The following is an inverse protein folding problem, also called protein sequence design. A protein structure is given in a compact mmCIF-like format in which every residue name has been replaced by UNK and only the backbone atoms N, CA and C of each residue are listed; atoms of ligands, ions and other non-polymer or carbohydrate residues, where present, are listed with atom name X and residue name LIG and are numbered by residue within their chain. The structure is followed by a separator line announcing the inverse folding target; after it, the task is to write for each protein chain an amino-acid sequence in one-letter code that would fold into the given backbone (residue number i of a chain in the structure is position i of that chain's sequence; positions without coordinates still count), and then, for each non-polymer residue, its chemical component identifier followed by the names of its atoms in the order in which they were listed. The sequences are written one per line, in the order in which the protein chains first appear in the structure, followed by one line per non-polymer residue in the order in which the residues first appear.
data_IF_928946687099
#
_entry.id   IF_928946687099
#
_cell.length_a   1.000
_cell.length_b   1.000
_cell.length_c   1.000
_cell.angle_alpha   90.00
_cell.angle_beta   90.00
_cell.angle_gamma   90.00
#
_symmetry.space_group_name_H-M   'P 1'
#
loop_
_entity.id
_entity.type
_entity.pdbx_description
1 polymer ?
#
# COMPACT_ATOMS: atom_id res chain seq x y z
N UNK A 1 -8.68 -16.83 -25.37
CA UNK A 1 -9.56 -15.93 -25.70
C UNK A 1 -10.45 -16.65 -25.31
N UNK A 2 -11.05 -15.28 -24.61
CA UNK A 2 -12.75 -15.88 -23.85
C UNK A 2 -13.19 -14.35 -23.06
N UNK A 3 -14.54 -14.31 -23.65
CA UNK A 3 -15.32 -13.57 -22.81
C UNK A 3 -15.89 -13.02 -21.48
N UNK A 4 -15.39 -14.27 -20.45
CA UNK A 4 -15.19 -14.71 -18.93
C UNK A 4 -16.96 -15.15 -18.96
N UNK A 5 -17.29 -15.55 -17.50
CA UNK A 5 -18.35 -16.21 -17.06
C UNK A 5 -19.50 -15.17 -17.28
N UNK A 6 -19.73 -14.08 -17.18
CA UNK A 6 -21.33 -13.49 -17.44
C UNK A 6 -20.90 -12.29 -18.45
N UNK A 7 -20.22 -12.48 -19.63
CA UNK A 7 -20.12 -10.72 -21.09
C UNK A 7 -21.82 -10.59 -21.07
N UNK A 8 -21.30 -8.80 -21.20
CA UNK A 8 -22.48 -8.62 -21.42
C UNK A 8 -22.61 -8.39 -23.35
N UNK A 9 -21.83 -8.73 -23.63
CA UNK A 9 -21.81 -9.01 -25.34
C UNK A 9 -20.63 -10.02 -25.39
N UNK A 10 -21.07 -11.51 -25.93
CA UNK A 10 -20.49 -12.76 -25.92
C UNK A 10 -19.72 -12.46 -27.13
N UNK A 11 -19.39 -11.59 -27.93
CA UNK A 11 -19.01 -11.75 -29.27
C UNK A 11 -17.33 -10.08 -28.93
N UNK A 12 -17.95 -9.01 -28.38
CA UNK A 12 -17.47 -7.77 -27.95
C UNK A 12 -16.52 -7.78 -26.68
N UNK A 13 -17.03 -8.76 -26.12
CA UNK A 13 -15.80 -8.58 -24.94
C UNK A 13 -15.16 -10.21 -24.75
N UNK A 14 -15.00 -10.16 -25.93
CA UNK A 14 -13.98 -11.32 -26.17
C UNK A 14 -12.23 -10.53 -25.94
N UNK A 15 -11.38 -10.69 -24.74
CA UNK A 15 -10.61 -10.72 -24.54
C UNK A 15 -9.21 -11.75 -24.65
N UNK A 16 -7.74 -11.84 -24.15
CA UNK A 16 -6.54 -12.51 -24.01
C UNK A 16 -7.13 -13.26 -22.21
N UNK A 17 -7.69 -14.14 -21.77
CA UNK A 17 -8.06 -14.80 -20.77
C UNK A 17 -6.51 -15.53 -20.16
N UNK A 18 -6.05 -15.47 -18.78
CA UNK A 18 -5.30 -15.88 -18.31
C UNK A 18 -6.11 -17.45 -17.49
N UNK A 19 -5.36 -18.48 -17.97
CA UNK A 19 -6.06 -19.58 -17.77
C UNK A 19 -5.54 -21.18 -16.59
N UNK A 20 -4.60 -21.00 -16.03
CA UNK A 20 -3.61 -21.54 -15.16
C UNK A 20 -3.28 -20.99 -14.08
N UNK A 21 -3.44 -21.29 -12.42
CA UNK A 21 -3.38 -21.14 -11.52
C UNK A 21 -2.14 -21.37 -11.22
N UNK A 22 -1.19 -20.24 -10.44
CA UNK A 22 0.04 -20.00 -10.31
C UNK A 22 1.05 -19.99 -11.18
N UNK A 23 1.19 -19.21 -12.52
CA UNK A 23 1.71 -19.36 -13.73
C UNK A 23 2.66 -18.18 -13.73
N UNK A 24 3.59 -17.70 -14.73
CA UNK A 24 3.57 -16.86 -15.15
C UNK A 24 3.51 -16.99 -16.39
N UNK A 25 3.03 -15.51 -17.24
CA UNK A 25 2.51 -15.68 -18.65
C UNK A 25 3.74 -14.71 -19.03
N UNK A 26 3.64 -15.15 -20.54
CA UNK A 26 4.69 -13.81 -21.40
C UNK A 26 3.80 -14.22 -22.86
N UNK A 27 3.03 -13.08 -23.53
CA UNK A 27 2.68 -12.96 -24.29
C UNK A 27 2.80 -11.43 -24.92
N UNK A 28 3.28 -10.89 -26.03
CA UNK A 28 3.74 -9.93 -26.55
C UNK A 28 3.24 -10.00 -28.30
N UNK A 29 3.06 -8.87 -29.00
CA UNK A 29 2.94 -8.22 -30.11
C UNK A 29 3.78 -7.12 -30.60
N UNK A 30 4.54 -7.80 -31.85
CA UNK A 30 4.82 -6.01 -32.57
C UNK A 30 4.30 -5.70 -33.50
N UNK A 31 4.58 -4.34 -33.10
CA UNK A 31 3.67 -3.14 -33.79
C UNK A 31 4.19 -3.63 -35.86
N UNK A 32 3.40 -3.16 -36.57
CA UNK A 32 3.66 -3.24 -38.17
C UNK A 32 5.28 -2.44 -38.66
N UNK A 33 5.06 -0.81 -37.23
CA UNK A 33 6.83 -0.38 -37.80
C UNK A 33 6.98 0.26 -36.39
N UNK A 34 8.22 -0.02 -36.12
CA UNK A 34 8.91 0.77 -34.82
C UNK A 34 8.39 2.25 -35.04
N UNK A 35 8.32 2.85 -33.52
CA UNK A 35 7.91 4.58 -33.84
C UNK A 35 8.45 4.83 -32.20
N UNK A 36 8.54 6.52 -32.27
CA UNK A 36 9.01 7.43 -31.05
C UNK A 36 8.22 7.93 -30.97
N UNK A 37 8.33 8.30 -29.94
CA UNK A 37 6.93 9.40 -29.32
C UNK A 37 7.79 11.08 -29.35
N UNK A 38 8.92 11.67 -30.14
CA UNK A 38 9.79 12.39 -30.29
C UNK A 38 8.56 13.58 -30.54
N UNK A 39 8.27 14.50 -29.33
CA UNK A 39 7.78 15.88 -30.00
C UNK A 39 5.85 15.47 -30.22
N UNK A 40 5.86 14.18 -29.21
CA UNK A 40 4.07 13.71 -29.48
C UNK A 40 3.76 13.17 -28.56
N UNK A 41 2.78 13.67 -27.84
CA UNK A 41 2.18 12.79 -27.00
C UNK A 41 2.07 11.11 -27.14
N UNK A 42 2.23 10.59 -25.93
CA UNK A 42 1.68 9.01 -25.92
C UNK A 42 0.70 8.47 -25.17
N UNK A 43 -0.35 8.03 -25.92
CA UNK A 43 -1.39 7.06 -24.65
C UNK A 43 -1.42 5.74 -24.86
N UNK A 44 -1.52 5.28 -23.75
CA UNK A 44 -1.18 3.89 -23.27
C UNK A 44 -2.72 3.72 -23.10
N UNK A 45 -3.56 2.39 -23.40
CA UNK A 45 -4.99 2.16 -23.03
C UNK A 45 -5.27 0.50 -23.35
N UNK A 46 -5.64 0.15 -22.11
CA UNK A 46 -6.55 -1.02 -21.81
C UNK A 46 -7.20 -1.33 -21.09
N UNK A 47 -7.87 -1.90 -20.96
CA UNK A 47 -9.42 -3.05 -20.57
C UNK A 47 -8.70 -3.78 -19.65
N UNK A 48 -8.77 -3.94 -18.13
CA UNK A 48 -8.37 -5.15 -17.32
C UNK A 48 -9.61 -5.82 -16.83
N UNK A 49 -10.12 -6.95 -16.79
CA UNK A 49 -11.17 -7.74 -15.67
C UNK A 49 -10.53 -8.60 -14.91
N UNK A 50 -10.34 -8.81 -13.68
CA UNK A 50 -10.34 -9.71 -12.71
C UNK A 50 -11.76 -10.17 -12.18
N UNK A 51 -12.10 -10.97 -13.19
CA UNK A 51 -13.93 -11.74 -12.80
C UNK A 51 -13.64 -12.35 -12.17
N UNK A 52 -12.17 -13.26 -11.87
CA UNK A 52 -11.84 -14.66 -10.50
C UNK A 52 -11.77 -14.15 -9.25
N UNK A 53 -11.98 -12.45 -8.76
CA UNK A 53 -11.47 -11.92 -7.66
C UNK A 53 -10.51 -12.17 -7.50
N UNK A 54 -9.24 -11.69 -8.07
CA UNK A 54 -7.70 -11.66 -7.72
C UNK A 54 -6.81 -11.12 -6.38
N UNK A 55 -6.81 -12.22 -6.11
CA UNK A 55 -5.54 -12.49 -4.35
C UNK A 55 -4.40 -11.57 -4.83
N UNK A 56 -3.17 -12.61 -5.83
CA UNK A 56 -2.32 -12.02 -5.99
C UNK A 56 -1.98 -12.45 -7.52
N UNK A 57 -1.86 -11.12 -8.14
CA UNK A 57 -1.49 -10.77 -9.32
C UNK A 57 -0.95 -9.97 -10.31
N UNK A 58 -0.63 -9.66 -11.29
CA UNK A 58 0.06 -8.38 -12.04
C UNK A 58 -1.10 -8.29 -13.11
N UNK A 59 -2.15 -7.02 -13.56
CA UNK A 59 -2.44 -6.54 -14.40
C UNK A 59 -1.83 -5.75 -15.26
N UNK A 60 -0.98 -5.57 -15.64
CA UNK A 60 -0.07 -4.54 -16.16
C UNK A 60 0.63 -5.21 -17.76
N UNK A 61 0.53 -3.67 -18.65
CA UNK A 61 1.53 -4.05 -19.76
C UNK A 61 2.84 -3.14 -19.94
N UNK A 62 3.58 -4.11 -20.59
CA UNK A 62 4.89 -3.63 -21.38
C UNK A 62 5.08 -3.26 -22.70
N UNK A 63 5.73 -1.54 -22.88
CA UNK A 63 5.95 -1.01 -23.63
C UNK A 63 7.47 -1.77 -24.27
N UNK A 64 7.54 -2.02 -25.68
CA UNK A 64 9.18 -2.84 -25.88
C UNK A 64 9.74 -2.33 -26.97
N UNK A 65 11.32 -2.42 -26.81
CA UNK A 65 12.17 -2.01 -28.07
C UNK A 65 12.04 -3.15 -28.98
N UNK A 66 12.64 -2.78 -30.35
CA UNK A 66 12.86 -3.46 -31.25
C UNK A 66 13.83 -4.55 -31.08
N UNK A 67 14.72 -4.29 -29.80
CA UNK A 67 16.01 -5.38 -29.51
C UNK A 67 15.55 -6.53 -28.78
N UNK A 68 14.49 -6.83 -28.81
CA UNK A 68 13.86 -8.24 -27.83
C UNK A 68 13.63 -9.27 -28.50
N UNK A 69 13.53 -10.83 -28.58
CA UNK A 69 13.05 -11.71 -28.98
C UNK A 69 12.12 -11.97 -28.23
N UNK A 70 10.84 -12.30 -28.91
CA UNK A 70 9.62 -12.40 -28.56
C UNK A 70 9.49 -13.83 -27.90
N UNK A 71 10.34 -15.01 -28.43
CA UNK A 71 10.23 -16.55 -27.72
C UNK A 71 11.39 -16.43 -26.58
N UNK A 72 11.68 -15.16 -26.35
CA UNK A 72 12.41 -15.15 -25.11
C UNK A 72 11.82 -14.45 -23.97
N UNK A 73 10.91 -13.72 -24.18
CA UNK A 73 10.25 -12.71 -23.55
C UNK A 73 9.47 -13.34 -22.28
N UNK A 74 10.56 -12.65 -20.96
CA UNK A 74 9.90 -12.48 -19.34
C UNK A 74 10.28 -11.40 -18.42
N UNK A 75 10.60 -11.58 -17.66
CA UNK A 75 10.38 -10.88 -15.96
C UNK A 75 11.27 -9.88 -16.55
N UNK A 76 12.44 -10.23 -16.60
CA UNK A 76 13.85 -9.47 -17.09
C UNK A 76 13.97 -8.58 -18.22
N UNK A 77 13.37 -9.24 -19.41
CA UNK A 77 13.44 -8.51 -20.55
C UNK A 77 13.03 -7.29 -20.58
N UNK A 78 14.41 -6.04 -21.13
CA UNK A 78 14.04 -4.42 -21.33
C UNK A 78 12.91 -3.91 -21.91
N UNK A 79 12.23 -3.04 -20.88
CA UNK A 79 11.21 -2.78 -21.77
C UNK A 79 11.37 -1.32 -21.12
N UNK A 80 10.93 -0.49 -22.07
CA UNK A 80 10.49 1.06 -22.08
C UNK A 80 9.68 1.58 -21.28
N UNK A 81 8.27 0.83 -21.32
CA UNK A 81 7.16 1.77 -20.12
C UNK A 81 6.35 0.55 -19.66
N UNK A 82 6.41 0.22 -18.12
CA UNK A 82 5.78 -0.57 -17.92
C UNK A 82 4.30 -0.08 -17.29
N UNK A 83 3.30 0.19 -17.50
CA UNK A 83 2.06 0.23 -17.15
C UNK A 83 1.01 -0.25 -16.50
N UNK A 84 0.03 -0.15 -15.19
CA UNK A 84 -1.08 -0.59 -15.17
C UNK A 84 -0.98 -1.43 -13.86
N UNK A 85 -2.52 -2.15 -13.87
CA UNK A 85 -2.67 -2.64 -12.05
C UNK A 85 -1.60 -3.78 -11.40
N UNK A 86 -1.60 -3.86 -10.56
CA UNK A 86 -0.96 -5.08 -10.09
C UNK A 86 -1.59 -4.94 -8.14
N UNK A 87 -1.72 -6.72 -7.63
CA UNK A 87 -2.96 -6.76 -7.01
C UNK A 87 -2.25 -7.31 -5.74
N UNK A 88 -1.15 -7.62 -4.88
CA UNK A 88 -1.30 -8.83 -3.95
C UNK A 88 -1.64 -8.52 -2.47
N UNK A 89 -2.29 -9.24 -2.22
CA UNK A 89 -3.07 -9.68 -0.88
C UNK A 89 -3.32 -8.33 -0.59
N UNK A 90 -3.54 -7.88 0.87
CA UNK A 90 -4.13 -6.52 1.19
C UNK A 90 -2.67 -5.25 1.12
N UNK A 91 -1.83 -5.71 1.31
CA UNK A 91 -0.73 -4.97 1.36
C UNK A 91 0.07 -3.88 -0.09
N UNK A 92 -0.53 -4.72 -1.59
CA UNK A 92 -0.05 -4.11 -2.26
C UNK A 92 -1.68 -4.26 -3.41
N UNK A 93 -1.75 -2.75 -3.88
CA UNK A 93 -3.51 -2.78 -4.79
C UNK A 93 -2.76 -1.45 -5.41
N UNK A 94 -1.83 -1.35 -6.37
CA UNK A 94 -1.05 -0.21 -6.94
C UNK A 94 -1.10 -0.13 -8.65
N UNK A 95 -1.22 1.46 -9.12
CA UNK A 95 -0.89 1.12 -10.39
C UNK A 95 0.40 1.09 -10.48
N UNK A 96 0.88 0.55 -11.44
CA UNK A 96 2.79 0.51 -11.92
C UNK A 96 2.52 1.37 -12.55
N UNK A 97 3.41 2.28 -12.90
CA UNK A 97 3.88 3.43 -14.15
C UNK A 97 5.48 3.43 -13.59
N UNK A 98 6.32 2.92 -14.61
CA UNK A 98 7.43 2.77 -14.68
C UNK A 98 8.10 2.59 -15.45
N UNK A 99 8.73 3.79 -15.71
CA UNK A 99 9.69 4.09 -16.99
C UNK A 99 11.26 3.79 -16.94
N UNK A 100 11.16 3.20 -17.93
CA UNK A 100 13.29 2.56 -18.04
C UNK A 100 13.75 4.23 -18.76
N UNK A 101 14.71 4.56 -18.12
CA UNK A 101 15.41 5.83 -18.08
C UNK A 101 17.07 5.53 -17.96
N UNK A 102 17.76 5.83 -18.38
CA UNK A 102 18.82 5.38 -18.80
C UNK A 102 19.65 3.89 -18.32
N UNK A 103 18.52 2.88 -18.59
CA UNK A 103 19.04 1.32 -17.89
C UNK A 103 18.52 1.16 -16.95
N UNK A 104 17.84 1.81 -16.36
CA UNK A 104 16.84 1.79 -14.71
C UNK A 104 15.70 2.14 -14.80
N UNK A 105 15.46 1.20 -14.44
CA UNK A 105 13.53 1.25 -13.93
C UNK A 105 12.88 2.14 -13.00
N UNK A 106 12.41 3.19 -13.14
CA UNK A 106 11.92 4.08 -12.19
C UNK A 106 10.87 4.04 -12.09
N UNK A 107 10.57 3.55 -10.91
CA UNK A 107 9.26 3.62 -10.22
C UNK A 107 8.31 5.19 -9.74
N UNK A 108 7.38 5.20 -9.93
CA UNK A 108 6.54 6.33 -9.26
C UNK A 108 6.73 6.55 -7.93
N UNK A 109 7.14 7.61 -7.72
CA UNK A 109 6.47 7.93 -6.05
C UNK A 109 5.89 7.47 -5.52
N UNK A 110 4.38 8.05 -5.84
CA UNK A 110 3.48 8.21 -5.76
C UNK A 110 2.50 7.05 -5.95
N UNK A 111 1.47 6.62 -4.49
CA UNK A 111 0.56 5.78 -4.93
C UNK A 111 -0.20 5.67 -5.42
N UNK A 112 -0.73 4.66 -6.78
CA UNK A 112 -2.27 5.26 -7.35
C UNK A 112 -2.71 3.94 -6.69
N UNK A 113 -4.05 3.68 -6.16
CA UNK A 113 -4.99 2.72 -6.07
C UNK A 113 -5.05 2.20 -7.39
N UNK A 114 -5.27 0.83 -7.35
CA UNK A 114 -5.58 0.32 -8.71
C UNK A 114 -7.14 -0.39 -7.96
N UNK A 115 -8.77 -0.26 -9.17
CA UNK A 115 -9.35 -1.47 -8.80
C UNK A 115 -9.31 -2.47 -8.58
N UNK A 116 -9.95 -3.25 -7.75
CA UNK A 116 -9.54 -4.49 -7.21
C UNK A 116 -11.48 -5.28 -7.07
N UNK A 117 -12.22 -4.93 -7.73
CA UNK A 117 -13.10 -5.51 -8.11
C UNK A 117 -13.08 -6.68 -9.14
N UNK A 118 -14.61 -7.30 -9.46
CA UNK A 118 -14.57 -8.51 -10.98
C UNK A 118 -14.77 -7.55 -12.11
N UNK A 119 -15.27 -6.14 -11.90
CA UNK A 119 -15.47 -5.54 -13.07
C UNK A 119 -14.49 -5.09 -13.80
N UNK A 120 -14.82 -5.05 -15.21
CA UNK A 120 -14.21 -4.45 -16.06
C UNK A 120 -13.68 -2.57 -16.19
N UNK A 121 -12.12 -2.69 -16.01
CA UNK A 121 -11.41 -1.26 -15.64
C UNK A 121 -10.81 -0.80 -16.74
N UNK A 122 -10.70 0.19 -17.22
CA UNK A 122 -10.63 0.93 -17.99
C UNK A 122 -9.11 1.68 -17.50
N UNK A 123 -7.76 1.49 -17.84
CA UNK A 123 -6.52 1.60 -17.44
C UNK A 123 -5.38 2.68 -18.72
N UNK A 124 -5.81 4.37 -18.38
CA UNK A 124 -4.95 5.11 -19.57
C UNK A 124 -3.42 5.86 -18.94
N UNK A 125 -2.61 5.85 -19.76
CA UNK A 125 -1.73 6.55 -19.04
C UNK A 125 -0.85 7.26 -20.37
N UNK A 126 -1.07 8.60 -19.96
CA UNK A 126 -1.00 9.89 -21.07
C UNK A 126 0.67 10.50 -20.54
N UNK A 127 1.59 10.65 -21.56
CA UNK A 127 2.58 11.23 -21.61
C UNK A 127 3.00 11.94 -22.61
N UNK A 128 3.30 13.63 -22.44
CA UNK A 128 3.49 14.04 -22.97
C UNK A 128 4.82 15.51 -23.04
N UNK A 129 4.76 15.94 -24.57
CA UNK A 129 6.14 16.31 -24.47
C UNK A 129 6.94 17.15 -24.06
N UNK A 130 5.84 17.77 -22.77
CA UNK A 130 6.39 19.34 -21.88
C UNK A 130 6.91 18.12 -20.59
N UNK A 131 7.21 17.12 -20.83
CA UNK A 131 7.77 15.90 -19.58
C UNK A 131 6.65 15.80 -18.58
N UNK A 132 5.14 16.08 -18.84
CA UNK A 132 4.51 15.97 -17.89
C UNK A 132 3.33 14.42 -18.04
N UNK A 133 2.86 13.83 -17.18
CA UNK A 133 1.77 12.85 -17.35
C UNK A 133 0.38 12.69 -17.16
N UNK A 134 0.06 12.09 -17.31
CA UNK A 134 -1.43 12.25 -16.28
C UNK A 134 -1.80 10.86 -16.20
N UNK A 135 -2.75 9.42 -15.52
CA UNK A 135 -3.36 8.81 -15.19
C UNK A 135 -4.90 8.64 -14.98
N UNK A 136 -5.42 8.13 -16.31
CA UNK A 136 -6.97 7.53 -15.87
C UNK A 136 -7.03 6.48 -15.46
N UNK A 137 -8.35 6.80 -14.40
CA UNK A 137 -8.45 5.19 -14.53
C UNK A 137 -10.03 5.48 -14.76
N UNK A 138 -10.73 4.17 -15.46
CA UNK A 138 -12.31 4.41 -15.79
C UNK A 138 -12.58 6.00 -16.36
N UNK A 139 -11.91 6.95 -17.41
CA UNK A 139 -11.75 7.78 -17.80
C UNK A 139 -11.73 9.48 -16.95
N UNK A 140 -11.42 8.63 -15.24
CA UNK A 140 -11.29 9.95 -14.67
C UNK A 140 -10.04 9.64 -13.90
N UNK A 141 -9.01 11.25 -14.11
CA UNK A 141 -8.20 11.88 -13.39
C UNK A 141 -7.68 11.46 -12.14
N UNK A 142 -7.09 10.16 -11.91
CA UNK A 142 -6.58 9.66 -10.74
C UNK A 142 -5.28 10.81 -10.11
N UNK A 143 -4.29 10.68 -11.28
CA UNK A 143 -2.56 11.22 -11.46
C UNK A 143 -2.28 12.21 -12.61
N UNK A 144 -2.06 13.77 -12.43
CA UNK A 144 -1.27 14.32 -12.98
C UNK A 144 0.33 14.73 -12.35
N UNK A 145 1.25 15.17 -13.13
CA UNK A 145 2.48 15.73 -12.50
C UNK A 145 3.32 16.45 -13.76
N UNK A 146 4.25 16.08 -13.45
CA UNK A 146 5.84 16.22 -13.96
C UNK A 146 6.61 15.06 -13.99
N UNK A 147 7.09 14.52 -14.68
CA UNK A 147 8.17 13.15 -14.74
C UNK A 147 9.24 13.09 -13.65
N UNK A 148 10.02 14.50 -13.50
CA UNK A 148 11.13 15.18 -12.78
C UNK A 148 10.70 14.72 -11.46
N UNK A 149 9.40 15.43 -11.12
CA UNK A 149 9.37 15.25 -9.28
C UNK A 149 8.84 14.32 -8.94
N UNK A 150 7.88 13.50 -9.61
CA UNK A 150 7.65 12.18 -9.50
C UNK A 150 8.41 10.51 -9.54
N UNK A 151 9.22 10.68 -10.26
CA UNK A 151 10.47 9.94 -10.35
C UNK A 151 11.89 10.34 -10.43
N UNK A 152 12.55 9.39 -9.67
CA UNK A 152 14.04 9.50 -9.38
C UNK A 152 15.04 9.16 -11.10
N UNK A 153 14.38 10.36 -11.86
CA UNK A 153 15.20 10.28 -13.00
C UNK A 153 16.64 10.59 -13.52
N UNK A 154 16.54 11.77 -12.94
CA UNK A 154 17.98 12.80 -12.61
C UNK A 154 18.01 12.99 -11.25
N UNK A 155 19.12 13.57 -11.17
CA UNK A 155 19.99 13.59 -9.86
C UNK A 155 19.49 14.84 -8.79
N UNK A 156 19.08 14.75 -7.91
CA UNK A 156 18.21 15.69 -7.22
C UNK A 156 19.17 17.50 -7.26
N UNK A 157 18.31 18.31 -6.99
CA UNK A 157 18.22 19.73 -7.72
C UNK A 157 19.40 20.31 -6.98
N UNK A 158 19.09 19.98 -5.36
CA UNK A 158 19.74 20.30 -4.23
C UNK A 158 20.14 19.31 -3.71
N UNK A 159 21.26 19.25 -3.22
CA UNK A 159 22.27 18.50 -1.97
C UNK A 159 22.82 18.97 -0.98
N UNK A 160 22.87 18.50 0.10
CA UNK A 160 23.49 19.54 1.40
C UNK A 160 24.94 19.15 1.37
N UNK A 161 24.99 21.12 1.88
CA UNK A 161 26.29 21.32 1.47
C UNK A 161 27.22 20.77 2.77
N UNK A 162 27.87 19.61 2.26
CA UNK A 162 29.38 19.29 3.05
C UNK A 162 29.96 20.04 3.27
N UNK A 163 30.28 21.34 2.80
CA UNK A 163 31.37 22.18 3.46
C UNK A 163 30.85 23.22 4.39
N UNK A 164 29.59 23.50 4.70
CA UNK A 164 28.97 24.22 5.90
C UNK A 164 29.15 23.27 7.05
N UNK A 165 29.76 23.00 8.09
CA UNK A 165 29.60 22.30 9.25
C UNK A 165 29.20 23.15 10.61
N UNK A 166 28.09 22.43 11.04
CA UNK A 166 28.02 23.04 12.40
C UNK A 166 28.73 23.96 12.74
N UNK A 167 28.62 25.32 13.21
CA UNK A 167 29.24 26.09 13.94
C UNK A 167 29.15 25.32 16.07
N UNK A 168 30.25 25.40 16.21
CA UNK A 168 30.76 24.93 17.71
C UNK A 168 29.74 25.67 18.53
N UNK A 169 29.65 27.10 18.17
CA UNK A 169 28.59 27.88 18.68
C UNK A 169 27.00 27.73 19.11
N UNK A 170 26.99 26.53 18.10
CA UNK A 170 25.41 26.36 18.07
C UNK A 170 24.76 25.86 18.78
N UNK A 171 24.01 26.12 19.62
CA UNK A 171 23.50 25.36 21.13
C UNK A 171 22.07 24.61 20.50
N UNK A 172 21.58 23.38 20.92
CA UNK A 172 20.48 22.88 19.85
C UNK A 172 20.03 22.65 21.45
N UNK A 173 20.22 22.48 22.48
CA UNK A 173 19.31 22.47 23.66
C UNK A 173 18.52 23.75 24.10
N UNK A 174 17.25 23.69 24.33
CA UNK A 174 15.97 24.62 24.21
C UNK A 174 16.65 24.47 25.56
N UNK A 175 16.63 23.94 26.58
CA UNK A 175 16.91 24.24 27.61
C UNK A 175 18.12 24.01 28.30
N UNK A 176 18.57 24.68 29.69
CA UNK A 176 20.30 24.66 30.16
C UNK A 176 19.76 24.51 31.43
N UNK A 177 21.05 24.22 32.27
CA UNK A 177 21.40 23.83 33.51
C UNK A 177 20.96 25.30 34.28
N UNK A 178 20.02 25.67 35.30
CA UNK A 178 20.18 27.00 36.05
C UNK A 178 21.60 27.16 37.16
N UNK A 179 22.52 28.12 36.46
CA UNK A 179 23.82 28.34 36.75
C UNK A 179 23.81 28.68 38.16
N UNK A 180 22.47 29.16 38.79
CA UNK A 180 22.19 29.90 40.17
C UNK A 180 21.05 28.56 40.68
N UNK A 181 21.07 27.63 40.31
CA UNK A 181 20.38 26.79 40.91
C UNK A 181 21.69 25.99 41.97
N UNK A 182 21.53 26.01 43.59
CA UNK A 182 22.79 25.09 43.87
C UNK A 182 21.84 24.01 44.49
N UNK A 183 22.59 22.82 44.32
CA UNK A 183 22.41 21.93 45.13
C UNK A 183 22.18 22.60 46.87
N UNK A 184 20.78 22.12 47.39
CA UNK A 184 20.76 22.32 49.10
C UNK A 184 21.65 21.59 49.72
N UNK A 185 22.35 22.41 50.88
CA UNK A 185 23.16 21.23 52.20
C UNK A 185 22.06 19.99 52.91
N UNK A 186 21.07 19.99 52.99
CA UNK A 186 19.90 18.61 53.39
C UNK A 186 19.53 17.94 52.23
N UNK A 187 20.27 17.96 51.13
CA UNK A 187 19.61 17.10 49.67
C UNK A 187 20.31 15.63 49.96
N UNK A 188 21.99 15.72 49.94
CA UNK A 188 22.59 14.24 50.46
C UNK A 188 22.11 13.36 51.59
N UNK A 189 20.79 12.96 51.58
CA UNK A 189 20.64 12.40 53.14
C UNK A 189 20.81 10.80 52.64
N UNK A 190 21.28 9.67 53.57
CA UNK A 190 21.23 8.22 53.33
C UNK A 190 20.19 8.12 52.67
N UNK A 191 20.72 7.06 51.73
CA UNK A 191 19.16 6.42 51.02
C UNK A 191 18.51 5.07 51.94
N UNK A 192 19.62 4.57 52.92
CA UNK A 192 18.70 3.82 54.56
C UNK A 192 19.06 4.33 55.64
N UNK A 193 17.89 4.76 56.77
CA UNK A 193 18.61 4.72 58.15
C UNK A 193 17.97 3.81 58.65
N UNK A 194 18.38 3.58 60.19
CA UNK A 194 18.01 2.79 61.28
C UNK A 194 16.60 2.99 61.33
N UNK A 195 16.14 1.93 61.42
CA UNK A 195 14.69 1.77 62.06
C UNK A 195 14.61 2.59 63.24
N UNK A 196 14.17 3.91 63.18
CA UNK A 196 13.65 4.30 64.76
C UNK A 196 12.63 3.76 66.28
N UNK A 197 11.71 2.67 65.63
CA UNK A 197 10.71 1.90 65.95
C UNK A 197 11.01 0.37 66.45
N UNK A 198 12.75 0.25 65.62
CA UNK A 198 12.71 -1.02 66.03
C UNK A 198 13.44 -0.84 67.42
N UNK A 199 13.15 -2.22 68.18
CA UNK A 199 13.01 -2.20 69.56
C UNK A 199 14.20 -3.85 69.76
N UNK A 200 15.54 -3.72 70.04
CA UNK A 200 16.47 -4.87 70.79
C UNK A 200 15.35 -5.85 71.32
N UNK A 201 15.50 -7.29 70.07
CA UNK A 201 14.53 -8.03 70.69
C UNK A 201 14.67 -8.79 72.12
N UNK A 202 13.50 -9.12 73.31
CA UNK A 202 14.36 -9.41 74.60
C UNK A 202 15.03 -10.87 74.94
N UNK A 203 15.33 -11.42 74.05
CA UNK A 203 15.79 -12.49 73.58
C UNK A 203 17.40 -12.37 73.05
N UNK A 204 18.05 -11.44 73.14
CA UNK A 204 19.18 -10.98 72.39
C UNK A 204 20.34 -11.05 73.57
N UNK A 205 21.37 -11.80 72.92
CA UNK A 205 22.39 -12.06 73.37
C UNK A 205 23.53 -11.33 73.39
N UNK A 206 23.95 -10.08 73.56
CA UNK A 206 25.16 -9.89 72.81
C UNK A 206 26.53 -10.14 73.52
N UNK A 207 26.87 -10.97 74.28
CA UNK A 207 28.30 -11.50 74.29
C UNK A 207 28.20 -12.92 73.48
N UNK A 208 26.92 -13.53 73.06
CA UNK A 208 26.68 -14.17 71.98
C UNK A 208 26.96 -13.99 70.50
N UNK A 209 25.71 -12.87 70.55
CA UNK A 209 25.12 -13.10 68.89
C UNK A 209 25.87 -11.69 68.74
N UNK A 210 26.44 -10.73 69.62
CA UNK A 210 27.40 -9.62 69.38
C UNK A 210 25.99 -8.03 69.76
N UNK A 211 26.81 -7.12 68.78
CA UNK A 211 25.91 -5.90 69.63
C UNK A 211 25.07 -5.75 68.19
N UNK A 212 23.97 -5.58 69.24
CA UNK A 212 22.51 -5.34 68.21
C UNK A 212 22.42 -4.19 67.77
N UNK A 213 22.71 -4.38 66.17
CA UNK A 213 22.01 -3.05 65.35
C UNK A 213 20.58 -2.67 64.68
N UNK A 214 19.64 -2.04 64.65
CA UNK A 214 18.78 -1.86 64.12
C UNK A 214 18.23 -1.97 62.61
N UNK A 215 17.46 -2.64 62.24
CA UNK A 215 17.57 -2.71 60.90
C UNK A 215 17.34 -1.34 59.86
N UNK A 216 17.87 -1.75 58.84
CA UNK A 216 17.92 -0.19 58.17
C UNK A 216 16.50 -0.29 57.30
N UNK A 217 15.86 0.27 57.21
CA UNK A 217 15.09 1.42 56.48
C UNK A 217 15.08 2.46 55.20
N UNK A 218 14.75 2.31 54.57
CA UNK A 218 14.64 3.59 53.22
C UNK A 218 14.54 5.04 53.99
N UNK A 219 15.17 5.51 53.76
CA UNK A 219 14.66 7.15 54.71
C UNK A 219 13.81 7.72 53.69
N UNK A 220 12.64 8.15 54.15
CA UNK A 220 11.97 8.77 53.79
C UNK A 220 12.01 10.23 53.02
N UNK A 221 13.18 10.82 53.33
CA UNK A 221 13.73 12.07 52.99
C UNK A 221 15.00 12.30 52.13
N UNK A 222 15.45 10.67 51.71
CA UNK A 222 16.46 10.29 50.52
C UNK A 222 15.59 11.07 49.26
N UNK A 223 15.82 11.95 48.49
CA UNK A 223 14.91 12.77 47.61
C UNK A 223 15.91 12.41 45.96
N UNK A 224 16.69 11.38 45.85
CA UNK A 224 18.11 11.14 44.63
C UNK A 224 19.17 11.83 44.79
N UNK A 225 19.41 11.90 43.59
CA UNK A 225 20.63 12.69 43.04
C UNK A 225 20.05 13.40 42.59
N UNK A 226 20.68 14.97 43.16
CA UNK A 226 20.19 16.03 42.68
C UNK A 226 20.89 16.41 41.04
N UNK A 227 19.72 16.90 40.42
CA UNK A 227 19.89 17.76 39.34
C UNK A 227 18.83 19.35 39.37
N UNK A 228 20.15 20.15 38.52
CA UNK A 228 19.72 21.76 38.77
C UNK A 228 18.48 21.73 38.00
N UNK A 229 17.64 22.89 38.38
CA UNK A 229 16.30 23.08 37.48
C UNK A 229 16.67 23.05 36.20
N UNK A 230 16.28 22.95 35.43
CA UNK A 230 16.40 23.30 33.98
C UNK A 230 15.76 25.11 33.65
N UNK A 231 16.54 25.87 32.80
CA UNK A 231 15.43 27.25 32.65
C UNK A 231 15.94 27.63 31.12
N UNK A 232 14.94 27.91 30.31
CA UNK A 232 15.27 28.34 29.02
C UNK A 232 16.27 28.58 28.32
N UNK A 233 17.10 28.73 27.46
CA UNK A 233 18.74 28.72 27.03
C UNK A 233 19.00 30.05 26.20
N UNK A 234 18.86 31.40 26.84
CA UNK A 234 18.98 32.15 25.63
C UNK A 234 19.98 32.00 24.73
N UNK A 235 20.39 31.38 24.47
CA UNK A 235 21.86 31.14 23.50
C UNK A 235 20.75 29.66 22.54
N UNK A 236 19.93 29.07 22.77
CA UNK A 236 19.45 28.48 21.90
C UNK A 236 19.06 29.18 20.44
N UNK A 237 19.54 28.10 19.14
CA UNK A 237 19.47 28.79 17.78
C UNK A 237 18.69 27.83 17.42
N UNK A 238 17.81 26.66 17.69
CA UNK A 238 17.01 26.05 16.91
C UNK A 238 17.71 24.79 16.68
N UNK A 239 17.40 23.64 15.97
CA UNK A 239 18.17 22.26 15.44
C UNK A 239 18.47 22.79 14.09
N UNK A 240 19.90 22.66 14.21
CA UNK A 240 20.86 22.90 12.70
C UNK A 240 20.42 22.01 11.86
N UNK A 241 19.95 22.82 10.80
CA UNK A 241 19.95 22.20 9.73
C UNK A 241 21.01 22.18 8.73
N UNK A 242 21.37 21.27 7.89
CA UNK A 242 22.62 21.76 6.68
C UNK A 242 21.51 22.67 5.73
N UNK A 243 23.30 23.13 5.49
CA UNK A 243 22.27 24.25 3.97
C UNK A 243 22.32 23.20 2.85
N UNK A 244 21.50 23.82 2.14
CA UNK A 244 21.14 22.70 0.68
C UNK A 244 22.10 23.88 -0.41
N UNK A 245 22.93 23.21 -1.32
CA UNK A 245 23.24 23.48 -2.39
C UNK A 245 22.85 23.34 -3.75
N UNK A 246 22.91 24.06 -4.74
CA UNK A 246 22.54 23.38 -6.05
C UNK A 246 23.82 22.13 -6.50
N UNK A 247 23.05 21.03 -7.09
CA UNK A 247 23.96 19.87 -7.30
C UNK A 247 24.69 20.35 -8.69
N UNK A 248 26.06 20.28 -8.76
CA UNK A 248 26.74 20.43 -9.87
C UNK A 248 26.25 19.00 -10.88
N UNK A 249 26.19 17.99 -10.21
CA UNK A 249 25.90 16.87 -11.28
C UNK A 249 24.01 16.68 -11.80
N UNK A 250 23.39 18.07 -11.73
CA UNK A 250 21.40 18.09 -11.89
C UNK A 250 22.46 18.48 -13.26
N UNK A 251 21.81 18.09 -14.41
CA UNK A 251 20.95 18.74 -15.83
C UNK A 251 19.57 18.34 -16.10
N UNK A 252 19.25 19.39 -16.34
CA UNK A 252 17.84 19.16 -16.86
C UNK A 252 17.52 18.77 -18.05
N UNK A 253 16.56 17.87 -18.55
CA UNK A 253 16.55 17.14 -19.71
C UNK A 253 15.25 17.08 -19.89
N UNK A 254 14.83 17.60 -20.99
CA UNK A 254 13.29 18.20 -21.28
C UNK A 254 12.99 16.70 -21.91
N UNK A 255 13.59 16.03 -22.17
CA UNK A 255 13.00 14.70 -23.64
C UNK A 255 13.16 13.60 -22.18
N UNK A 256 13.07 13.97 -20.84
CA UNK A 256 12.65 12.47 -19.95
C UNK A 256 11.49 11.51 -20.70
N UNK A 257 10.65 12.31 -21.23
CA UNK A 257 9.33 11.69 -22.03
C UNK A 257 9.64 10.61 -23.47
N UNK A 258 10.53 11.01 -23.98
CA UNK A 258 11.17 10.95 -25.42
C UNK A 258 11.82 9.41 -25.22
N UNK A 259 10.96 8.12 -26.05
CA UNK A 259 11.52 6.73 -26.30
C UNK A 259 11.78 6.90 -27.62
N UNK A 260 13.04 6.43 -28.60
CA UNK A 260 13.51 6.54 -29.81
C UNK A 260 13.32 5.16 -30.48
N UNK A 261 12.44 4.26 -30.15
CA UNK A 261 12.15 2.92 -30.38
C UNK A 261 11.16 1.85 -29.36
N UNK A 262 9.96 2.27 -29.81
CA UNK A 262 8.88 1.48 -29.09
C UNK A 262 8.24 0.67 -30.32
N UNK A 263 8.66 -0.71 -30.47
CA UNK A 263 8.27 -1.85 -31.22
C UNK A 263 7.35 -2.64 -31.03
N UNK A 264 7.10 -2.96 -29.80
CA UNK A 264 6.04 -4.02 -29.18
C UNK A 264 5.19 -3.46 -27.99
N UNK A 265 4.03 -4.47 -27.48
CA UNK A 265 3.71 -4.37 -26.71
C UNK A 265 3.60 -5.49 -26.07
N UNK A 266 3.48 -6.01 -24.33
CA UNK A 266 3.53 -7.35 -24.27
C UNK A 266 3.02 -7.29 -22.67
N UNK A 267 2.40 -8.56 -22.29
CA UNK A 267 2.05 -8.97 -21.05
C UNK A 267 2.84 -10.14 -20.61
N UNK A 268 3.47 -9.85 -19.29
CA UNK A 268 4.41 -10.28 -18.52
C UNK A 268 3.67 -10.42 -17.35
N UNK A 269 3.24 -11.33 -16.93
CA UNK A 269 2.70 -11.54 -15.64
C UNK A 269 2.85 -12.52 -14.71
N UNK A 270 2.64 -12.59 -13.64
CA UNK A 270 2.74 -13.64 -12.19
C UNK A 270 1.32 -13.48 -11.85
N UNK A 271 0.53 -14.62 -11.88
CA UNK A 271 -0.81 -14.83 -11.36
C UNK A 271 -0.84 -15.97 -10.59
N UNK A 272 -1.50 -15.95 -9.30
CA UNK A 272 -1.65 -17.06 -8.21
C UNK A 272 -3.17 -17.73 -8.96
N UNK A 273 -4.15 -16.57 -8.80
CA UNK A 273 -5.54 -17.26 -9.34
C UNK A 273 -5.85 -16.52 -10.83
N UNK A 274 -6.06 -17.58 -11.88
CA UNK A 274 -6.16 -17.88 -13.16
C UNK A 274 -7.70 -16.53 -13.80
N UNK A 275 -7.61 -16.15 -14.51
CA UNK A 275 -9.12 -15.83 -15.21
C UNK A 275 -8.83 -14.38 -15.94
N UNK A 276 -8.00 -13.64 -15.13
CA UNK A 276 -7.60 -11.99 -15.85
C UNK A 276 -7.78 -12.54 -17.42
N UNK A 277 -8.99 -11.31 -17.61
CA UNK A 277 -8.92 -10.61 -18.93
C UNK A 277 -8.43 -9.72 -19.03
N UNK A 278 -7.64 -9.16 -20.64
CA UNK A 278 -7.49 -8.21 -21.30
C UNK A 278 -8.07 -7.93 -22.48
N UNK A 279 -8.14 -6.58 -22.72
CA UNK A 279 -8.40 -6.39 -24.06
C UNK A 279 -8.52 -4.79 -24.36
N UNK A 280 -8.94 -4.09 -25.63
CA UNK A 280 -8.91 -2.88 -26.07
C UNK A 280 -7.43 -2.00 -25.67
N UNK A 281 -6.93 -2.94 -26.04
CA UNK A 281 -5.43 -2.70 -26.22
C UNK A 281 -4.68 -1.20 -26.86
N UNK A 282 -5.16 0.15 -26.62
CA UNK A 282 -5.09 1.11 -27.89
C UNK A 282 -3.73 2.01 -27.40
N UNK A 283 -2.83 1.97 -28.50
CA UNK A 283 -1.66 2.95 -28.89
C UNK A 283 -1.92 4.40 -29.45
N UNK A 284 -1.75 5.84 -29.04
CA UNK A 284 -2.02 6.83 -30.02
C UNK A 284 -1.11 7.53 -29.54
N UNK A 285 -1.06 8.90 -30.57
CA UNK A 285 -0.45 10.14 -29.77
C UNK A 285 -2.05 11.58 -29.86
N UNK A 286 -3.33 10.65 -29.77
CA UNK A 286 -4.45 11.69 -29.80
C UNK A 286 -5.23 11.23 -28.33
N UNK A 287 -4.99 12.14 -27.17
CA UNK A 287 -5.88 11.98 -26.02
C UNK A 287 -7.36 11.87 -26.72
N UNK A 288 -7.64 12.49 -26.91
CA UNK A 288 -9.09 13.05 -27.63
C UNK A 288 -10.04 11.71 -28.12
N UNK A 289 -8.97 11.25 -29.33
CA UNK A 289 -9.84 9.85 -30.04
C UNK A 289 -9.31 8.25 -28.69
N UNK A 290 -8.26 8.70 -27.91
CA UNK A 290 -8.38 7.44 -26.63
C UNK A 290 -9.28 7.37 -25.58
N UNK A 291 -10.01 8.63 -25.30
CA UNK A 291 -11.16 8.96 -24.73
C UNK A 291 -12.34 8.75 -25.25
N UNK A 292 -12.45 9.41 -26.31
CA UNK A 292 -13.82 8.50 -27.02
C UNK A 292 -13.80 6.77 -27.58
N UNK A 293 -12.63 6.33 -27.72
CA UNK A 293 -13.02 4.61 -27.79
C UNK A 293 -13.19 4.08 -26.66
N UNK A 294 -12.61 4.69 -25.52
CA UNK A 294 -12.53 4.30 -24.34
C UNK A 294 -13.99 4.28 -23.69
N UNK A 295 -14.38 5.78 -24.00
CA UNK A 295 -15.87 6.13 -23.81
C UNK A 295 -16.85 5.17 -24.97
N UNK A 296 -17.01 4.75 -25.81
CA UNK A 296 -17.40 3.89 -26.74
C UNK A 296 -17.73 1.91 -26.33
N UNK A 297 -16.36 2.03 -26.20
CA UNK A 297 -16.41 0.42 -25.67
C UNK A 297 -16.14 -0.16 -24.59
N UNK A 298 -15.66 0.41 -23.71
CA UNK A 298 -15.55 -0.19 -22.14
C UNK A 298 -17.06 0.77 -21.14
N UNK A 299 -17.50 1.70 -21.34
CA UNK A 299 -18.46 2.44 -20.95
C UNK A 299 -19.77 1.25 -20.83
N UNK A 300 -20.18 0.86 -21.92
CA UNK A 300 -21.64 0.31 -22.24
C UNK A 300 -21.30 -0.67 -22.02
N UNK A 301 -20.21 -1.41 -21.49
CA UNK A 301 -19.81 -2.97 -20.98
C UNK A 301 -19.87 -2.71 -19.51
N UNK A 302 -19.22 -1.98 -18.86
CA UNK A 302 -19.46 -1.61 -17.31
C UNK A 302 -20.88 -1.36 -17.19
N UNK A 303 -21.45 -0.48 -17.56
CA UNK A 303 -22.98 -0.45 -17.32
C UNK A 303 -23.85 -1.74 -17.11
N UNK A 304 -23.44 -2.38 -18.38
CA UNK A 304 -24.22 -4.55 -18.41
C UNK A 304 -23.29 -5.31 -17.34
N UNK A 305 -22.46 -4.97 -17.41
CA UNK A 305 -22.05 -5.65 -16.07
C UNK A 305 -22.67 -5.05 -14.80
N UNK A 306 -22.39 -4.13 -14.29
CA UNK A 306 -23.33 -3.70 -12.87
C UNK A 306 -24.51 -3.90 -13.22
N UNK A 307 -25.04 -4.26 -13.85
CA UNK A 307 -26.76 -4.42 -14.38
C UNK A 307 -26.67 -5.88 -13.84
N UNK A 308 -26.27 -6.57 -14.38
CA UNK A 308 -25.85 -8.13 -14.66
C UNK A 308 -25.78 -8.12 -13.04
N UNK A 309 -24.65 -7.52 -12.25
CA UNK A 309 -24.43 -7.80 -10.85
C UNK A 309 -24.87 -8.13 -9.86
N UNK A 310 -26.14 -6.28 -10.26
CA UNK A 310 -27.02 -5.87 -9.25
C UNK A 310 -27.96 -7.12 -9.38
N UNK A 311 -28.66 -7.53 -10.38
CA UNK A 311 -29.73 -8.64 -10.87
C UNK A 311 -28.93 -9.99 -9.77
N UNK A 312 -28.05 -10.25 -9.95
CA UNK A 312 -27.37 -11.47 -9.28
C UNK A 312 -28.10 -11.16 -7.76
N UNK A 313 -26.89 -10.22 -7.10
CA UNK A 313 -27.11 -9.65 -5.63
C UNK A 313 -28.70 -9.53 -5.46
N UNK A 314 -29.55 -9.04 -5.58
CA UNK A 314 -31.09 -9.20 -5.91
C UNK A 314 -31.31 -10.61 -5.66
N UNK A 315 -31.51 -11.90 -6.57
CA UNK A 315 -31.48 -13.26 -6.64
C UNK A 315 -31.05 -13.84 -5.32
N UNK A 316 -29.77 -13.69 -5.17
CA UNK A 316 -29.21 -14.27 -3.93
C UNK A 316 -29.96 -13.72 -2.47
N UNK A 317 -30.24 -12.01 -2.74
CA UNK A 317 -30.74 -11.68 -1.51
C UNK A 317 -32.03 -12.56 -1.24
N UNK A 318 -32.99 -12.81 -2.62
CA UNK A 318 -34.30 -13.43 -2.77
C UNK A 318 -34.21 -14.62 -1.62
N UNK A 319 -32.84 -15.75 -2.34
CA UNK A 319 -32.72 -16.88 -2.17
C UNK A 319 -32.08 -16.97 -0.99
N UNK A 320 -31.55 -16.38 0.14
CA UNK A 320 -31.42 -16.30 1.24
C UNK A 320 -32.27 -16.06 2.08
N UNK A 321 -33.41 -15.37 1.73
CA UNK A 321 -34.77 -14.67 2.41
C UNK A 321 -35.69 -15.88 2.45
N UNK A 322 -35.60 -16.56 1.11
CA UNK A 322 -36.64 -17.74 1.15
C UNK A 322 -36.24 -19.23 2.11
N UNK A 323 -34.71 -19.24 1.94
CA UNK A 323 -34.15 -20.15 2.94
C UNK A 323 -34.23 -19.86 4.20
N UNK A 324 -33.83 -18.67 4.73
CA UNK A 324 -34.49 -18.28 6.45
C UNK A 324 -35.46 -18.88 6.74
N UNK A 325 -36.88 -18.48 5.89
CA UNK A 325 -38.07 -18.30 5.95
C UNK A 325 -38.69 -19.91 6.43
N UNK A 326 -37.78 -21.12 4.82
CA UNK A 326 -38.33 -22.63 5.78
C UNK A 326 -37.27 -23.05 6.30
N UNK A 327 -36.00 -22.14 7.00
CA UNK A 327 -35.26 -22.49 8.24
C UNK A 327 -36.44 -22.59 9.34
N UNK A 328 -36.72 -21.56 9.39
CA UNK A 328 -37.83 -21.05 10.50
C UNK A 328 -39.53 -22.08 10.72
N UNK A 329 -39.63 -22.02 9.18
CA UNK A 329 -41.03 -22.70 9.50
C UNK A 329 -40.49 -24.41 10.02
N UNK A 330 -39.29 -25.26 9.24
CA UNK A 330 -38.75 -25.70 9.58
C UNK A 330 -38.51 -26.23 11.56
N UNK A 331 -38.26 -25.01 12.00
CA UNK A 331 -37.86 -25.01 13.20
C UNK A 331 -39.03 -24.88 13.98
N UNK A 332 -40.08 -24.00 13.58
CA UNK A 332 -41.72 -24.37 13.99
C UNK A 332 -42.10 -25.79 13.91
N UNK A 333 -42.13 -26.21 13.11
CA UNK A 333 -42.69 -27.17 13.32
C UNK A 333 -41.77 -28.75 13.90
N UNK A 334 -40.48 -28.57 14.45
CA UNK A 334 -39.81 -28.91 15.26
C UNK A 334 -40.04 -28.79 16.86
N UNK A 335 -40.04 -27.44 16.61
CA UNK A 335 -41.08 -27.19 18.37
C UNK A 335 -42.26 -27.38 18.73
N UNK A 336 -43.43 -27.48 17.46
CA UNK A 336 -44.51 -28.36 17.57
C UNK A 336 -44.75 -29.67 17.95
N UNK A 337 -43.40 -30.70 17.37
CA UNK A 337 -43.71 -31.42 17.59
C UNK A 337 -42.57 -32.22 19.12
N UNK A 338 -41.90 -31.07 19.58
CA UNK A 338 -41.01 -31.18 21.01
C UNK A 338 -42.61 -31.11 22.17
N UNK A 339 -43.32 -29.97 21.76
CA UNK A 339 -44.14 -30.00 23.08
C UNK A 339 -45.24 -31.19 22.88
N UNK A 340 -45.84 -31.75 21.46
CA UNK A 340 -46.49 -32.52 21.84
C UNK A 340 -45.64 -33.95 22.34
N UNK A 341 -44.46 -34.10 22.67
CA UNK A 341 -44.44 -35.48 23.08
C UNK A 341 -43.74 -35.02 24.53
N UNK A 342 -43.67 -34.05 25.22
CA UNK A 342 -43.90 -33.44 26.65
C UNK A 342 -45.58 -34.28 27.19
N UNK A 343 -46.07 -33.47 26.47
CA UNK A 343 -48.11 -34.31 27.10
C UNK A 343 -47.91 -35.54 27.23
N UNK A 344 -46.93 -36.17 26.63
CA UNK A 344 -47.12 -37.85 27.12
C UNK A 344 -46.46 -38.01 28.67
N UNK A 345 -46.28 -38.12 29.66
CA UNK A 345 -46.41 -38.70 30.75
C UNK A 345 -47.15 -39.69 31.40
N UNK A 346 -46.88 -41.40 30.68
CA UNK A 346 -47.98 -42.17 31.48
C UNK A 346 -47.70 -41.76 33.21
N UNK A 347 -49.05 -41.79 33.92
CA UNK A 347 -49.64 -42.28 35.03
C UNK A 347 -48.99 -43.62 34.96
N UNK A 348 -47.59 -43.52 36.47
CA UNK A 348 -47.79 -44.49 37.32
C UNK A 348 -48.41 -45.31 38.18
N UNK A 349 -49.20 -46.29 37.60
CA UNK A 349 -49.51 -47.41 38.45
C UNK A 349 -48.55 -48.06 39.22
N UNK A 350 -48.46 -47.78 40.42
CA UNK A 350 -48.28 -48.87 41.26
C UNK A 350 -49.23 -49.99 41.58
N UNK A 351 -48.65 -51.59 41.48
CA UNK A 351 -48.82 -52.30 42.33
C UNK A 351 -48.76 -53.86 42.19
N UNK A 352 -47.89 -54.48 43.49
CA UNK A 352 -47.09 -55.21 43.48
C UNK A 352 -47.61 -56.76 43.65
#
# INVERSE_FOLDING_TARGET
MSAGNSPVDPKEDMGVKTSQDAKFYGLSRKFEKPFSNLGKTIVIQFTVKHEQNIDCGGGYIKLLGSDFDQTQFHGETPYKIMFGPDICGLSTKKVHVIFNYAGKNNLIKHEIRCKDDELTHLYTLIVRPDNTYEVLIDNVSERKGNLEDDWDMLPPKMIEDESVKKPDDWVNEPDMDDPEDKKPEDWDKPKTIPDPKAKKPDDWDDEMDGEWEPPQIDNPDFKGEWMPKKIPNPKYSGPWVQPKKTNPNYKPDPLLYKYDDIAAVGFDLWQVKSGTIFDNVLITDDVEIAKQEGEMLWRSRLKGEEEIKRLKEEEDSKKHAEDKIKEEEEKDIEGKISEKTEDKEPEKHDEL
#
